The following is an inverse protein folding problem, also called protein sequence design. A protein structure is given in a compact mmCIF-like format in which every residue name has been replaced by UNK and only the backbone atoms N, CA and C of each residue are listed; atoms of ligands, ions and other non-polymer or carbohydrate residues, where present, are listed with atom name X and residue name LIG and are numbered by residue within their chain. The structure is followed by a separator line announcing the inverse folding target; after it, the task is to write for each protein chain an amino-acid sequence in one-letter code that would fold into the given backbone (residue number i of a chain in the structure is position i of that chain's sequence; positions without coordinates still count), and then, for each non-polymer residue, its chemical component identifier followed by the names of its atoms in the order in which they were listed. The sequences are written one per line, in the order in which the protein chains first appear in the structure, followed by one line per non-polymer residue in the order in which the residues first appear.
data_IF_242909802096
#
_entry.id   IF_242909802096
#
_cell.length_a   1.000
_cell.length_b   1.000
_cell.length_c   1.000
_cell.angle_alpha   90.00
_cell.angle_beta   90.00
_cell.angle_gamma   90.00
#
_symmetry.space_group_name_H-M   'P 1'
#
loop_
_entity.id
_entity.type
_entity.pdbx_description
1 polymer ?
#
# COMPACT_ATOMS: atom_id res chain seq x y z
N UNK A 1 52.95 10.12 15.43
CA UNK A 1 51.85 10.58 15.34
C UNK A 1 50.75 9.82 14.23
N UNK A 2 49.75 9.27 14.71
CA UNK A 2 49.13 8.04 13.94
C UNK A 2 47.98 9.19 13.80
N UNK A 3 47.46 9.96 12.65
CA UNK A 3 46.12 9.77 12.36
C UNK A 3 45.42 9.29 11.91
N UNK A 4 44.58 8.46 13.24
CA UNK A 4 43.05 7.85 12.82
C UNK A 4 42.19 8.12 11.64
N UNK A 5 41.78 7.72 10.48
CA UNK A 5 40.65 7.80 9.83
C UNK A 5 39.30 7.80 10.43
N UNK A 6 38.68 8.04 10.80
CA UNK A 6 37.25 7.69 10.94
C UNK A 6 36.43 7.65 9.72
N UNK A 7 36.25 6.23 9.23
CA UNK A 7 35.07 6.26 8.38
C UNK A 7 33.83 6.45 8.86
N UNK A 8 33.03 7.33 8.70
CA UNK A 8 31.57 7.34 9.13
C UNK A 8 30.66 6.06 8.21
N UNK A 9 30.51 5.40 8.25
CA UNK A 9 29.47 4.95 7.74
C UNK A 9 27.99 5.03 8.00
N UNK A 10 27.47 5.46 6.86
CA UNK A 10 26.31 5.94 6.60
C UNK A 10 24.99 4.57 6.52
N UNK A 11 24.37 4.01 7.70
CA UNK A 11 23.45 3.27 7.82
C UNK A 11 22.16 3.65 7.30
N UNK A 12 22.00 3.87 5.76
CA UNK A 12 20.84 4.17 5.49
C UNK A 12 19.64 3.46 6.58
N UNK A 13 19.00 3.70 7.16
CA UNK A 13 17.77 2.84 7.64
C UNK A 13 16.61 2.70 6.39
N UNK A 14 16.49 1.69 6.43
CA UNK A 14 15.23 1.13 5.24
C UNK A 14 14.28 1.63 5.88
N UNK A 15 13.53 2.58 6.07
CA UNK A 15 12.11 2.67 6.53
C UNK A 15 11.44 1.72 5.92
N UNK A 16 10.56 0.85 6.99
CA UNK A 16 9.47 -0.24 6.27
C UNK A 16 8.29 0.89 6.39
N UNK A 17 7.54 1.48 5.00
CA UNK A 17 6.28 2.09 5.12
C UNK A 17 6.06 2.69 3.98
N UNK A 18 4.81 2.88 4.05
CA UNK A 18 4.19 3.60 2.92
C UNK A 18 5.17 5.21 2.30
N UNK A 19 5.23 5.12 0.61
CA UNK A 19 6.32 6.38 0.73
C UNK A 19 5.13 7.07 -0.54
N UNK A 20 5.42 8.79 0.09
CA UNK A 20 4.48 9.29 -1.09
C UNK A 20 6.37 10.34 -1.15
N UNK A 21 6.48 10.55 -2.29
CA UNK A 21 7.24 11.37 -3.06
C UNK A 21 8.86 10.75 -2.54
N UNK A 22 9.04 9.40 -2.26
CA UNK A 22 10.62 9.73 -1.70
C UNK A 22 10.00 9.98 0.15
N UNK A 23 8.76 9.99 0.75
CA UNK A 23 8.78 10.21 2.43
C UNK A 23 7.89 9.38 2.70
N UNK A 24 8.91 8.34 3.93
CA UNK A 24 7.77 7.69 4.44
C UNK A 24 6.97 7.94 5.93
N UNK A 25 5.80 7.52 5.52
CA UNK A 25 4.97 7.48 6.84
C UNK A 25 5.73 7.22 8.15
N UNK A 26 4.86 7.88 8.93
CA UNK A 26 5.80 8.40 10.54
C UNK A 26 5.65 7.17 11.14
N UNK A 27 4.24 6.77 11.13
CA UNK A 27 4.09 5.36 11.83
C UNK A 27 3.27 4.28 11.11
N UNK A 28 2.79 2.80 10.94
CA UNK A 28 1.70 3.00 10.49
C UNK A 28 0.90 3.32 10.76
N UNK A 29 -0.62 2.92 9.55
CA UNK A 29 -2.02 3.53 9.93
C UNK A 29 -1.65 4.99 10.27
N UNK A 30 -0.86 5.89 9.32
CA UNK A 30 -1.31 7.23 9.88
C UNK A 30 -2.07 7.86 8.71
N UNK A 31 -1.63 7.61 7.39
CA UNK A 31 -2.37 8.21 6.23
C UNK A 31 -3.49 6.88 5.68
N UNK A 32 -3.18 5.89 6.03
CA UNK A 32 -3.44 4.52 5.68
C UNK A 32 -5.13 3.98 6.91
N UNK A 33 -5.99 3.45 6.75
CA UNK A 33 -6.92 3.25 7.48
C UNK A 33 -6.59 1.60 7.69
N UNK A 34 -6.42 1.59 9.47
CA UNK A 34 -5.91 0.30 9.91
C UNK A 34 -6.89 -0.88 9.09
N UNK A 35 -6.50 -2.11 8.35
CA UNK A 35 -7.29 -2.95 8.29
C UNK A 35 -7.84 -3.85 9.13
N UNK A 36 -9.01 -4.68 9.36
CA UNK A 36 -9.49 -5.67 10.19
C UNK A 36 -8.31 -6.83 10.45
N UNK A 37 -7.28 -7.04 9.54
CA UNK A 37 -6.71 -7.92 9.09
C UNK A 37 -5.06 -7.80 9.51
N UNK A 38 -4.89 -6.62 10.62
CA UNK A 38 -3.68 -5.64 10.41
C UNK A 38 -2.71 -6.62 11.50
N UNK A 39 -3.74 -7.78 12.18
CA UNK A 39 -3.03 -8.85 13.08
C UNK A 39 -2.95 -10.11 12.45
N UNK A 40 -4.12 -10.54 11.94
CA UNK A 40 -4.04 -12.38 11.75
C UNK A 40 -3.87 -12.45 9.73
N UNK A 41 -3.53 -11.20 9.33
CA UNK A 41 -3.08 -10.89 7.84
C UNK A 41 -3.85 -11.59 6.62
N UNK A 42 -5.14 -12.23 7.52
CA UNK A 42 -6.02 -12.77 6.55
C UNK A 42 -6.84 -11.90 5.20
N UNK A 43 -7.21 -12.60 3.95
CA UNK A 43 -7.44 -12.36 2.66
C UNK A 43 -8.97 -12.01 2.75
N UNK A 44 -9.44 -11.12 1.97
CA UNK A 44 -10.95 -11.29 2.16
C UNK A 44 -12.13 -12.60 1.19
N UNK A 45 -12.70 -13.05 2.00
CA UNK A 45 -13.10 -14.27 0.74
C UNK A 45 -14.49 -13.71 0.03
N UNK A 46 -15.51 -13.31 0.84
CA UNK A 46 -16.19 -12.82 0.26
C UNK A 46 -16.65 -11.51 -0.38
N UNK A 47 -16.56 -11.59 -1.80
CA UNK A 47 -16.40 -9.58 -2.08
C UNK A 47 -17.56 -8.85 -2.11
N UNK A 48 -18.97 -9.77 -1.67
CA UNK A 48 -20.00 -8.81 -1.19
C UNK A 48 -21.11 -8.04 -0.11
N UNK A 49 -19.37 -8.52 0.91
CA UNK A 49 -19.39 -7.68 2.28
C UNK A 49 -19.05 -6.22 1.72
N UNK A 50 -19.51 -5.44 2.62
CA UNK A 50 -19.14 -4.03 2.48
C UNK A 50 -17.42 -3.40 3.44
N UNK A 51 -16.37 -5.04 3.26
CA UNK A 51 -15.47 -5.16 3.87
C UNK A 51 -14.51 -5.17 2.27
N UNK A 52 -14.95 -5.45 1.43
CA UNK A 52 -14.07 -5.58 0.09
C UNK A 52 -13.56 -3.77 -0.21
N UNK A 53 -14.41 -3.31 0.66
CA UNK A 53 -14.18 -1.64 0.12
C UNK A 53 -12.52 -1.01 0.52
N UNK A 54 -12.58 -1.74 1.91
CA UNK A 54 -11.55 -0.53 2.47
C UNK A 54 -10.28 -1.59 3.80
N UNK A 55 -10.99 -2.58 3.59
CA UNK A 55 -11.25 -3.98 5.01
C UNK A 55 -10.75 -3.19 6.13
N UNK A 56 -11.44 -2.06 6.57
CA UNK A 56 -11.28 -1.33 7.71
C UNK A 56 -11.98 -1.64 8.99
N UNK A 57 -11.27 -1.16 10.27
CA UNK A 57 -11.51 -1.42 11.51
C UNK A 57 -10.89 0.09 11.93
N UNK A 58 -10.28 1.20 11.64
CA UNK A 58 -10.21 2.62 12.25
C UNK A 58 -9.90 3.15 11.37
N UNK A 59 -10.35 4.82 11.39
CA UNK A 59 -9.98 5.48 10.09
C UNK A 59 -8.30 5.71 10.34
N UNK A 60 -8.36 6.67 9.25
CA UNK A 60 -6.49 6.95 9.67
C UNK A 60 -6.87 8.63 10.12
N UNK A 61 -5.79 8.77 11.13
CA UNK A 61 -5.84 10.27 11.55
C UNK A 61 -5.49 11.61 11.10
N UNK A 62 -4.69 11.25 9.60
CA UNK A 62 -4.36 12.14 8.86
C UNK A 62 -4.24 12.11 7.00
N UNK A 63 -4.74 12.55 6.22
CA UNK A 63 -4.53 12.92 4.64
C UNK A 63 -3.24 13.60 4.64
N UNK A 64 -2.57 12.82 3.43
CA UNK A 64 -1.83 13.06 2.83
C UNK A 64 -1.70 14.26 1.62
N UNK A 65 -1.20 15.22 1.34
CA UNK A 65 -1.47 15.83 -0.09
C UNK A 65 0.15 15.21 -0.82
N UNK A 66 -0.55 14.73 -1.95
CA UNK A 66 0.01 13.89 -2.91
C UNK A 66 -0.12 14.88 -4.45
N UNK A 67 0.68 15.43 -5.06
CA UNK A 67 0.30 16.56 -6.06
C UNK A 67 0.49 15.16 -7.34
N UNK A 68 -0.65 15.61 -8.31
CA UNK A 68 -0.57 14.87 -9.52
C UNK A 68 0.56 14.18 -9.93
N UNK A 69 0.50 13.10 -10.47
CA UNK A 69 1.73 12.44 -11.10
C UNK A 69 2.84 12.03 -10.41
N UNK A 70 2.72 12.45 -9.51
CA UNK A 70 3.60 11.62 -8.24
C UNK A 70 3.39 10.60 -7.58
N UNK A 71 4.35 9.94 -7.45
CA UNK A 71 4.10 8.11 -6.92
C UNK A 71 3.79 7.83 -5.52
N UNK A 72 3.19 7.15 -5.46
CA UNK A 72 2.86 6.56 -4.58
C UNK A 72 2.89 5.30 -4.09
N UNK A 73 4.47 5.02 -2.95
CA UNK A 73 4.51 3.54 -2.79
C UNK A 73 4.18 2.69 -1.66
N UNK A 74 3.25 2.20 -1.86
CA UNK A 74 2.20 0.82 -1.07
C UNK A 74 3.42 -0.55 -0.81
N UNK A 75 3.77 -0.46 0.72
CA UNK A 75 4.64 -1.39 1.30
C UNK A 75 3.70 -2.80 2.28
N UNK A 76 4.16 -3.78 1.84
CA UNK A 76 3.14 -4.98 2.59
C UNK A 76 4.42 -4.99 3.90
N UNK A 77 3.64 -5.23 4.99
CA UNK A 77 4.46 -5.57 6.24
C UNK A 77 5.19 -7.07 6.00
N UNK A 78 4.82 -7.54 4.73
CA UNK A 78 4.90 -9.37 4.49
C UNK A 78 5.17 -9.22 3.21
N UNK A 79 6.15 -10.32 2.91
CA UNK A 79 6.45 -10.61 1.45
C UNK A 79 4.81 -10.82 0.61
N UNK A 80 4.43 -10.62 0.02
CA UNK A 80 3.46 -10.95 -1.08
C UNK A 80 3.69 -12.63 -1.59
N UNK A 81 3.63 -13.68 -0.98
CA UNK A 81 3.63 -14.94 -1.39
C UNK A 81 3.01 -15.47 -2.12
N UNK A 82 0.96 -15.10 -2.26
CA UNK A 82 0.54 -15.87 -3.17
C UNK A 82 0.52 -15.20 -4.78
N UNK A 83 0.08 -15.83 -5.31
CA UNK A 83 0.08 -15.71 -6.87
C UNK A 83 -1.39 -14.71 -7.37
N UNK A 84 -1.81 -13.48 -7.94
CA UNK A 84 -2.68 -12.80 -7.92
C UNK A 84 -2.03 -11.30 -8.68
N UNK A 85 -3.05 -10.98 -9.31
CA UNK A 85 -2.88 -9.20 -9.95
C UNK A 85 -3.11 -8.74 -8.26
N UNK A 86 -2.29 -7.10 -8.77
CA UNK A 86 -2.27 -6.06 -7.49
C UNK A 86 -3.55 -5.19 -8.29
N UNK A 87 -3.99 -4.56 -7.66
CA UNK A 87 -4.93 -3.29 -8.25
C UNK A 87 -4.94 -2.09 -7.33
N UNK A 88 -5.01 -0.78 -8.11
CA UNK A 88 -5.11 -0.03 -7.34
C UNK A 88 -6.13 1.26 -7.85
N UNK A 89 -7.21 1.56 -6.48
CA UNK A 89 -8.23 2.51 -7.29
C UNK A 89 -8.00 3.98 -6.76
N UNK A 90 -8.84 4.70 -7.08
CA UNK A 90 -8.94 6.08 -6.37
C UNK A 90 -10.76 6.34 -6.37
N UNK A 91 -11.43 7.38 -5.51
CA UNK A 91 -12.30 7.58 -5.17
C UNK A 91 -12.34 9.25 -4.78
N UNK A 92 -13.04 9.83 -5.63
CA UNK A 92 -13.06 11.10 -5.47
C UNK A 92 -14.35 11.53 -4.19
N UNK A 93 -13.45 12.41 -2.94
CA UNK A 93 -14.56 12.47 -1.90
C UNK A 93 -15.30 13.49 -2.73
N UNK A 94 -16.73 13.46 -2.24
CA UNK A 94 -17.81 14.78 -2.20
C UNK A 94 -17.30 16.23 -2.02
N UNK A 95 -17.59 16.89 -2.71
CA UNK A 95 -17.61 18.56 -2.33
C UNK A 95 -18.41 18.65 -0.42
N UNK A 96 -17.52 19.39 0.07
CA UNK A 96 -17.41 19.54 1.38
C UNK A 96 -17.36 18.64 2.46
N UNK A 97 -16.94 17.32 2.14
CA UNK A 97 -16.71 15.92 2.71
C UNK A 97 -15.03 16.03 2.85
N UNK A 98 -14.85 14.94 3.86
CA UNK A 98 -13.23 14.45 4.31
C UNK A 98 -13.21 13.42 3.55
N UNK A 99 -11.86 12.84 3.41
CA UNK A 99 -11.15 11.66 3.38
C UNK A 99 -10.80 10.89 4.80
N UNK A 100 -10.99 11.76 5.51
CA UNK A 100 -11.23 11.17 7.25
C UNK A 100 -12.49 10.36 7.99
N UNK A 101 -13.67 10.78 7.00
CA UNK A 101 -14.46 10.37 7.71
C UNK A 101 -15.27 9.73 6.48
N UNK A 102 -15.50 9.91 4.88
CA UNK A 102 -16.23 9.79 3.99
C UNK A 102 -15.81 8.29 4.02
N UNK A 103 -16.96 7.36 3.69
CA UNK A 103 -16.83 5.34 3.79
C UNK A 103 -16.33 4.95 2.46
N UNK A 104 -16.28 5.99 1.35
CA UNK A 104 -16.76 5.97 -0.23
C UNK A 104 -17.38 5.02 -0.57
N UNK A 105 -18.96 4.61 -0.02
CA UNK A 105 -20.12 3.77 -0.61
C UNK A 105 -20.61 4.77 -2.05
N UNK A 106 -20.85 3.35 -2.74
CA UNK A 106 -21.47 3.59 -3.87
C UNK A 106 -20.32 3.44 -5.40
N UNK A 107 -21.18 3.91 -6.43
CA UNK A 107 -20.11 3.65 -7.45
C UNK A 107 -19.37 5.26 -7.63
N UNK A 108 -18.13 5.02 -6.79
CA UNK A 108 -17.50 5.82 -7.04
C UNK A 108 -15.75 5.88 -7.36
N UNK A 109 -15.69 4.18 -7.51
CA UNK A 109 -14.12 3.92 -7.62
C UNK A 109 -13.80 4.13 -9.08
N UNK A 110 -12.22 4.21 -10.01
CA UNK A 110 -12.10 3.77 -10.68
C UNK A 110 -10.44 3.35 -10.46
N UNK A 111 -10.15 2.60 -10.95
CA UNK A 111 -8.63 1.53 -11.15
C UNK A 111 -7.89 2.85 -11.96
N UNK A 112 -6.89 2.90 -11.26
CA UNK A 112 -6.00 3.92 -11.74
C UNK A 112 -4.60 2.90 -12.47
N UNK A 113 -4.34 1.33 -11.61
CA UNK A 113 -3.48 0.51 -12.05
C UNK A 113 -3.86 -0.77 -11.93
N UNK A 114 -3.52 -1.79 -12.56
CA UNK A 114 -3.53 -3.40 -12.76
C UNK A 114 -2.22 -3.78 -12.89
N UNK A 115 -1.48 -4.52 -12.41
CA UNK A 115 -0.33 -5.60 -12.70
C UNK A 115 -0.50 -6.01 -14.03
N UNK A 116 0.75 -6.35 -14.50
CA UNK A 116 0.53 -7.05 -16.06
C UNK A 116 0.17 -8.60 -15.73
N UNK A 117 -0.58 -9.24 -16.66
CA UNK A 117 -1.21 -9.97 -17.24
C UNK A 117 0.33 -11.22 -16.41
N UNK A 118 -0.01 -12.20 -16.00
CA UNK A 118 1.24 -12.95 -15.51
C UNK A 118 1.31 -13.93 -16.70
N UNK A 119 3.00 -13.99 -16.31
CA UNK A 119 3.88 -15.20 -17.58
C UNK A 119 3.50 -16.20 -17.17
N UNK A 120 3.43 -17.54 -17.82
CA UNK A 120 3.31 -18.32 -17.58
C UNK A 120 4.81 -18.87 -17.95
N UNK A 121 5.63 -19.72 -16.91
CA UNK A 121 7.40 -20.40 -16.97
C UNK A 121 7.01 -21.48 -17.33
N UNK A 122 8.18 -22.21 -17.48
CA UNK A 122 8.87 -23.69 -17.70
C UNK A 122 7.64 -24.39 -17.57
N UNK A 123 7.44 -24.72 -16.22
CA UNK A 123 6.84 -25.10 -15.09
C UNK A 123 5.08 -25.24 -15.64
N UNK A 124 4.88 -24.42 -16.74
CA UNK A 124 3.84 -23.62 -16.61
C UNK A 124 2.64 -23.33 -15.60
N UNK A 125 3.41 -22.83 -14.54
CA UNK A 125 3.15 -21.87 -13.69
C UNK A 125 2.60 -20.60 -13.83
N UNK A 126 1.15 -20.08 -13.35
CA UNK A 126 1.70 -18.10 -13.45
C UNK A 126 2.40 -17.52 -12.97
N UNK A 127 3.28 -16.66 -13.24
CA UNK A 127 4.17 -15.93 -12.69
C UNK A 127 3.59 -14.30 -12.48
N UNK A 128 2.92 -13.97 -11.51
CA UNK A 128 3.17 -12.78 -11.17
C UNK A 128 3.74 -11.58 -11.09
N UNK A 129 4.08 -10.44 -11.38
CA UNK A 129 5.52 -9.05 -11.28
C UNK A 129 5.12 -8.80 -9.70
N UNK A 130 3.87 -9.11 -8.73
CA UNK A 130 3.95 -8.52 -7.30
C UNK A 130 4.47 -9.68 -6.85
N UNK A 131 4.31 -10.44 -6.60
CA UNK A 131 4.95 -12.17 -5.99
C UNK A 131 6.48 -11.68 -5.55
N UNK A 132 6.06 -11.91 -4.30
CA UNK A 132 7.72 -11.77 -3.73
C UNK A 132 8.10 -10.26 -3.28
N UNK A 133 7.32 -9.17 -4.23
CA UNK A 133 7.34 -8.59 -3.67
C UNK A 133 7.32 -7.68 -2.16
N UNK A 134 7.92 -7.36 -0.75
CA UNK A 134 7.82 -6.70 0.15
C UNK A 134 7.43 -4.91 0.21
#
# INVERSE_FOLDING_TARGET
MMKSLIAVLLVAATAQGHFINGKAEAADWTATRMTKNAQSKQGIENPTVADIRCYQSRTAPEVVEVPAGATVHYVSTQQVNHPGPTQYYMAKVPAGQSAKTWDGSGAVWFKIYSSETPKVDNNKQLFWPGQSKS
#
